data_IF_977466278932
#
_entry.id   IF_977466278932
#
_cell.length_a   1.000
_cell.length_b   1.000
_cell.length_c   1.000
_cell.angle_alpha   90.00
_cell.angle_beta   90.00
_cell.angle_gamma   90.00
#
_symmetry.space_group_name_H-M   'P 1'
#
loop_
_entity.id
_entity.type
_entity.pdbx_description
1 polymer ?
#
# COMPACT_ATOMS: atom_id res chain seq x y z
N UNK A 1 1.81 -16.14 -0.85
CA UNK A 1 1.90 -15.70 0.88
C UNK A 1 0.93 -15.28 1.95
N UNK A 2 1.19 -16.05 2.84
CA UNK A 2 -0.08 -16.40 3.55
C UNK A 2 0.37 -14.96 4.91
N UNK A 3 -0.09 -13.97 5.07
CA UNK A 3 0.16 -13.28 5.76
C UNK A 3 -0.18 -13.78 7.72
N UNK A 4 0.79 -13.88 7.66
CA UNK A 4 0.98 -14.61 9.00
C UNK A 4 0.28 -14.11 10.36
N UNK A 5 -0.67 -13.04 10.66
CA UNK A 5 -1.46 -12.44 11.32
C UNK A 5 -2.96 -12.71 11.07
N UNK A 6 -3.03 -13.03 10.04
CA UNK A 6 -4.23 -13.46 9.21
C UNK A 6 -4.50 -15.41 9.87
N UNK A 7 -6.06 -15.08 10.54
CA UNK A 7 -6.30 -16.49 11.04
C UNK A 7 -6.25 -17.15 9.75
N UNK A 8 -6.89 -18.68 10.71
CA UNK A 8 -6.87 -20.05 9.42
C UNK A 8 -7.89 -20.16 8.83
N UNK A 9 -7.88 -20.20 7.33
CA UNK A 9 -8.17 -20.29 6.59
C UNK A 9 -8.43 -19.03 5.38
N UNK A 10 -7.93 -18.42 5.54
CA UNK A 10 -8.02 -16.73 5.09
C UNK A 10 -6.48 -16.36 4.50
N UNK A 11 -6.23 -17.40 3.86
CA UNK A 11 -4.48 -17.85 3.42
C UNK A 11 -4.90 -16.55 2.23
N UNK A 12 -5.77 -15.63 1.66
CA UNK A 12 -5.53 -14.75 0.34
C UNK A 12 -4.47 -13.45 0.89
N UNK A 13 -3.37 -13.29 -0.53
CA UNK A 13 -2.27 -12.65 -0.30
C UNK A 13 -3.18 -11.07 -0.19
N UNK A 14 -2.14 -10.08 0.29
CA UNK A 14 -2.04 -8.70 0.65
C UNK A 14 -1.55 -7.87 -0.60
N UNK A 15 -2.63 -6.62 -1.16
CA UNK A 15 -2.47 -5.39 -2.26
C UNK A 15 -1.66 -4.75 -1.10
N UNK A 16 -0.21 -4.52 -1.61
CA UNK A 16 0.30 -3.18 -0.70
C UNK A 16 0.45 -2.35 -1.86
N UNK A 17 0.19 -0.62 -1.90
CA UNK A 17 0.17 0.08 -2.56
C UNK A 17 1.91 0.77 -2.10
N UNK A 18 2.51 1.15 -2.73
CA UNK A 18 3.83 2.31 -2.53
C UNK A 18 3.64 3.49 -3.20
N UNK A 19 4.02 4.76 -2.85
CA UNK A 19 4.75 5.93 -3.39
C UNK A 19 5.99 6.06 -3.32
N UNK A 20 6.81 5.98 -4.23
CA UNK A 20 8.29 5.76 -4.80
C UNK A 20 8.52 7.56 -4.80
N UNK A 21 9.36 8.06 -4.03
CA UNK A 21 10.21 9.87 -4.40
C UNK A 21 11.52 8.87 -4.22
N UNK A 22 11.91 9.41 -5.36
CA UNK A 22 13.57 9.21 -5.88
C UNK A 22 13.90 10.93 -6.18
N UNK A 23 14.62 11.56 -5.08
CA UNK A 23 15.64 12.37 -4.66
C UNK A 23 16.73 12.50 -5.82
N UNK A 24 17.41 11.29 -5.95
CA UNK A 24 18.25 11.37 -6.84
C UNK A 24 18.45 9.51 -7.35
N UNK A 25 19.07 9.61 -8.56
CA UNK A 25 19.29 7.63 -8.53
C UNK A 25 19.71 6.73 -7.77
N UNK A 26 20.25 7.38 -7.01
CA UNK A 26 20.89 6.38 -5.58
C UNK A 26 20.32 6.91 -4.22
N UNK A 27 19.66 7.87 -4.30
CA UNK A 27 18.80 7.99 -3.01
C UNK A 27 17.12 8.05 -3.39
N UNK A 28 16.40 8.05 -2.42
CA UNK A 28 14.96 7.97 -2.36
C UNK A 28 13.90 7.52 -0.98
N UNK A 29 12.98 7.58 -1.23
CA UNK A 29 11.91 7.07 -0.16
C UNK A 29 10.66 6.30 -0.85
N UNK A 30 10.37 5.12 0.13
CA UNK A 30 9.12 4.71 -0.27
C UNK A 30 8.01 4.63 1.09
N UNK A 31 7.07 5.47 0.39
CA UNK A 31 5.70 5.20 1.51
C UNK A 31 5.13 4.70 1.58
N UNK A 32 4.55 3.51 2.49
CA UNK A 32 3.87 2.38 2.20
C UNK A 32 2.15 4.04 2.58
N UNK A 33 1.40 3.36 1.08
CA UNK A 33 0.05 3.88 1.40
C UNK A 33 -0.89 3.68 2.05
N UNK A 34 -1.07 2.10 1.57
CA UNK A 34 -2.06 1.19 1.94
C UNK A 34 -1.96 -0.18 1.40
N UNK A 35 -2.32 -0.93 2.64
CA UNK A 35 -2.34 -2.13 2.68
C UNK A 35 -3.49 -2.82 3.02
N UNK A 36 -4.05 -4.03 2.50
CA UNK A 36 -5.41 -4.88 2.51
C UNK A 36 -5.51 -6.09 1.52
N UNK A 37 -6.45 -6.86 2.53
CA UNK A 37 -6.51 -8.08 2.14
C UNK A 37 -7.60 -7.83 0.67
N UNK A 38 -6.38 -8.78 -0.13
CA UNK A 38 -6.77 -9.50 -1.81
C UNK A 38 -8.45 -9.63 -0.93
N UNK A 39 -8.92 -10.50 -0.31
CA UNK A 39 -10.02 -11.22 -0.54
C UNK A 39 -11.44 -10.31 -0.21
N UNK A 40 -11.20 -9.17 0.65
CA UNK A 40 -11.71 -8.34 1.30
C UNK A 40 -11.95 -6.74 0.42
N UNK A 41 -11.22 -6.50 -0.55
CA UNK A 41 -11.31 -5.62 -1.37
C UNK A 41 -10.89 -5.91 -2.26
N UNK A 42 -11.37 -5.44 -3.31
CA UNK A 42 -10.91 -5.57 -5.07
C UNK A 42 -9.96 -4.54 -5.51
N UNK A 43 -10.42 -3.33 -5.31
CA UNK A 43 -10.15 -1.66 -5.73
C UNK A 43 -9.45 -0.96 -4.69
N UNK A 44 -8.92 0.04 -4.61
CA UNK A 44 -9.01 1.21 -4.32
C UNK A 44 -8.99 2.35 -5.15
N UNK A 45 -10.07 3.63 -4.13
CA UNK A 45 -10.16 4.69 -5.04
C UNK A 45 -9.68 5.73 -5.37
N UNK A 46 -9.08 6.44 -6.62
CA UNK A 46 -7.56 7.05 -6.73
C UNK A 46 -7.91 8.34 -6.14
N UNK A 47 -8.72 9.41 -6.19
CA UNK A 47 -8.97 10.26 -5.16
C UNK A 47 -8.17 9.86 -4.15
N UNK A 48 -8.79 8.88 -3.24
CA UNK A 48 -8.06 8.54 -1.72
C UNK A 48 -6.86 8.88 -1.42
N UNK A 49 -6.34 7.74 -2.83
CA UNK A 49 -4.62 7.89 -2.76
C UNK A 49 -4.42 9.32 -3.08
N UNK A 50 -4.79 9.92 -3.65
CA UNK A 50 -4.47 11.91 -4.24
C UNK A 50 -4.49 12.59 -2.60
N UNK A 51 -5.57 12.53 -2.02
CA UNK A 51 -5.36 12.53 -0.32
C UNK A 51 -4.56 12.16 0.41
N UNK A 52 -4.22 10.69 0.56
CA UNK A 52 -3.06 10.49 1.35
C UNK A 52 -1.73 11.05 0.92
N UNK A 53 -1.52 10.95 -0.60
CA UNK A 53 -0.46 11.95 -1.00
C UNK A 53 0.03 13.43 -0.94
N UNK A 54 -1.53 13.87 -0.55
CA UNK A 54 -1.19 15.88 -0.33
C UNK A 54 -1.28 16.25 0.47
N UNK A 55 -1.49 15.30 1.68
CA UNK A 55 -0.95 15.20 3.19
C UNK A 55 0.04 14.52 3.75
N UNK A 56 0.74 13.97 2.81
CA UNK A 56 2.20 13.52 3.31
C UNK A 56 2.85 14.96 2.92
N UNK A 57 3.94 15.63 3.88
CA UNK A 57 4.46 16.73 3.53
C UNK A 57 5.92 16.79 3.14
N UNK A 58 6.09 16.18 1.75
CA UNK A 58 6.73 15.57 0.92
C UNK A 58 7.13 17.08 -0.24
#
# INVERSE_FOLDING_TARGET
MAIKSKGGGKSGGARIITYNVLATEQEGAVYLLEIYDKSEYSTVKENVLKDIIKNLDL
#
